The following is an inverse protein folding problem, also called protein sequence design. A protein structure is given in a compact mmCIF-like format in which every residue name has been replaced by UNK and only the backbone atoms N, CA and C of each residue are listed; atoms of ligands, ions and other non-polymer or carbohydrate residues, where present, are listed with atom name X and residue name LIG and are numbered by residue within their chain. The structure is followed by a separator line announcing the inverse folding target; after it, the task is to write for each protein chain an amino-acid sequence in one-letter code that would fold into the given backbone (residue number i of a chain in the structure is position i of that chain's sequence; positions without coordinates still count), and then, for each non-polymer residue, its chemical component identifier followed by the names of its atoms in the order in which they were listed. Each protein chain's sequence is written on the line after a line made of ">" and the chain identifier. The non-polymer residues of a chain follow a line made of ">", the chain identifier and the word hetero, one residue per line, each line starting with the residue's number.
data_IF_175638397098
#
_entry.id   IF_175638397098
#
_cell.length_a   1.000
_cell.length_b   1.000
_cell.length_c   1.000
_cell.angle_alpha   90.00
_cell.angle_beta   90.00
_cell.angle_gamma   90.00
#
_symmetry.space_group_name_H-M   'P 1'
#
loop_
_entity.id
_entity.type
_entity.pdbx_description
1 polymer ?
#
# COMPACT_ATOMS: atom_id res chain seq x y z
N UNK A 1 -22.27 2.82 -2.16
CA UNK A 1 -22.64 2.50 -3.35
C UNK A 1 -21.42 2.52 -4.38
N UNK A 2 -19.78 2.61 -3.74
CA UNK A 2 -18.58 3.58 -4.20
C UNK A 2 -17.68 2.18 -4.42
N UNK A 3 -17.89 0.78 -4.20
CA UNK A 3 -16.77 0.01 -4.34
C UNK A 3 -16.01 -1.06 -5.51
N UNK A 4 -17.00 -1.22 -6.28
CA UNK A 4 -16.66 -2.47 -7.23
C UNK A 4 -16.19 -1.63 -8.34
N UNK A 5 -16.93 -0.04 -8.78
CA UNK A 5 -16.49 0.65 -9.30
C UNK A 5 -14.99 1.34 -9.89
N UNK A 6 -14.24 1.34 -8.01
CA UNK A 6 -13.52 1.80 -8.04
C UNK A 6 -11.89 1.22 -8.49
N UNK A 7 -12.37 -0.06 -7.79
CA UNK A 7 -11.24 -1.36 -7.75
C UNK A 7 -11.22 -1.32 -9.37
N UNK A 8 -12.38 -2.11 -10.04
CA UNK A 8 -12.13 -2.33 -11.56
C UNK A 8 -11.22 -1.09 -11.97
N UNK A 9 -11.42 0.51 -12.11
CA UNK A 9 -11.18 1.47 -12.49
C UNK A 9 -9.42 1.09 -12.26
N UNK A 10 -9.29 0.83 -10.45
CA UNK A 10 -7.41 0.73 -10.51
C UNK A 10 -6.59 0.23 -11.09
N UNK A 11 -7.83 -1.58 -11.28
CA UNK A 11 -7.22 -2.67 -12.01
C UNK A 11 -6.83 -2.57 -13.70
N UNK A 12 -7.43 -1.21 -14.14
CA UNK A 12 -7.48 -1.26 -15.64
C UNK A 12 -6.37 0.17 -15.85
N UNK A 13 -6.28 0.82 -14.92
CA UNK A 13 -5.08 1.54 -14.67
C UNK A 13 -3.90 1.24 -14.42
N UNK A 14 -3.36 0.47 -13.65
CA UNK A 14 -2.29 -0.95 -13.04
C UNK A 14 -2.42 -1.46 -14.89
N UNK A 15 -2.64 -2.27 -15.29
CA UNK A 15 -2.47 -2.51 -16.68
C UNK A 15 -2.16 -1.51 -17.66
N UNK A 16 -2.42 -0.78 -18.16
CA UNK A 16 -2.16 0.14 -18.65
C UNK A 16 -1.10 1.08 -18.37
N UNK A 17 -0.58 1.18 -17.43
CA UNK A 17 0.68 1.44 -17.05
C UNK A 17 1.84 0.43 -17.05
N UNK A 18 1.50 -0.66 -16.22
CA UNK A 18 2.25 -1.75 -17.13
C UNK A 18 2.64 -1.93 -18.47
N UNK A 19 1.22 -1.65 -19.56
CA UNK A 19 1.71 -1.99 -20.83
C UNK A 19 2.35 -0.65 -21.18
N UNK A 20 2.54 0.61 -20.72
CA UNK A 20 2.94 1.81 -21.04
C UNK A 20 4.73 1.48 -20.37
N UNK A 21 5.08 0.37 -19.92
CA UNK A 21 6.29 0.15 -19.73
C UNK A 21 7.15 0.31 -17.87
N UNK A 22 5.87 0.99 -17.46
CA UNK A 22 6.34 1.37 -16.04
C UNK A 22 6.16 -0.01 -14.73
N UNK A 23 7.27 -0.20 -14.34
CA UNK A 23 8.01 -0.96 -13.10
C UNK A 23 7.56 -0.84 -11.98
N UNK A 24 7.07 0.08 -11.39
CA UNK A 24 6.68 0.59 -10.21
C UNK A 24 5.21 0.98 -10.15
N UNK A 25 4.11 0.28 -9.72
CA UNK A 25 3.10 1.03 -9.17
C UNK A 25 2.71 1.65 -7.78
N UNK A 26 2.37 2.60 -7.89
CA UNK A 26 1.84 3.36 -6.45
C UNK A 26 0.12 3.12 -6.18
N UNK A 27 -0.14 2.60 -5.19
CA UNK A 27 -1.57 2.51 -4.66
C UNK A 27 -1.43 3.63 -3.55
N UNK A 28 -2.86 4.17 -3.45
CA UNK A 28 -3.33 4.81 -2.16
C UNK A 28 -3.99 3.94 -1.41
N UNK A 29 -4.18 4.45 -0.28
CA UNK A 29 -4.45 3.42 0.73
C UNK A 29 -5.14 3.82 2.10
N UNK A 30 -5.45 3.53 2.88
CA UNK A 30 -6.27 4.33 4.49
C UNK A 30 -7.27 4.71 4.48
N UNK A 31 -8.75 4.45 3.45
CA UNK A 31 -9.80 5.18 3.72
C UNK A 31 -10.68 3.91 4.10
N UNK A 32 -10.42 2.51 3.20
CA UNK A 32 -11.10 1.35 4.02
C UNK A 32 -10.26 0.40 4.09
N UNK A 33 -9.90 -0.40 5.15
CA UNK A 33 -8.85 -1.52 5.28
C UNK A 33 -8.78 -3.04 4.40
N UNK A 34 -10.27 -2.79 4.48
CA UNK A 34 -10.83 -4.10 3.80
C UNK A 34 -10.85 -3.96 2.31
N UNK A 35 -11.11 -2.95 1.64
CA UNK A 35 -11.49 -2.48 0.22
C UNK A 35 -9.97 -2.62 -0.19
N UNK A 36 -8.87 -1.49 0.79
CA UNK A 36 -7.60 -1.32 0.30
C UNK A 36 -6.51 -2.83 -0.04
N UNK A 37 -7.05 -3.54 1.42
CA UNK A 37 -6.19 -4.87 1.01
C UNK A 37 -6.36 -5.58 -0.16
N UNK A 38 -7.88 -5.75 -0.76
CA UNK A 38 -8.56 -6.82 -1.76
C UNK A 38 -7.82 -6.02 -2.91
N UNK A 39 -8.04 -4.42 -3.21
CA UNK A 39 -7.03 -3.49 -4.25
C UNK A 39 -6.01 -4.20 -4.54
N UNK A 40 -4.97 -4.13 -3.03
CA UNK A 40 -3.62 -4.41 -3.31
C UNK A 40 -3.42 -6.05 -4.12
N UNK A 41 -4.12 -7.23 -3.37
CA UNK A 41 -4.66 -8.88 -3.80
C UNK A 41 -4.53 -8.64 -5.34
N UNK A 42 -5.77 -7.46 -5.53
CA UNK A 42 -6.30 -8.07 -6.91
C UNK A 42 -5.18 -7.46 -8.18
N UNK A 43 -4.62 -5.89 -7.82
CA UNK A 43 -3.67 -5.59 -8.46
C UNK A 43 -2.62 -6.37 -8.59
N UNK A 44 -1.80 -6.83 -7.94
CA UNK A 44 -0.68 -7.38 -7.40
C UNK A 44 -1.11 -9.07 -9.02
N UNK A 45 -2.12 -9.80 -8.40
CA UNK A 45 -2.83 -11.10 -9.33
C UNK A 45 -2.85 -10.39 -10.87
N UNK A 46 -3.02 -9.46 -11.08
CA UNK A 46 -3.25 -8.52 -12.61
C UNK A 46 -1.62 -7.94 -12.74
N UNK A 47 -0.54 -7.68 -12.36
CA UNK A 47 0.40 -7.45 -12.98
C UNK A 47 1.17 -8.00 -12.66
N UNK A 48 1.35 -8.94 -11.98
CA UNK A 48 2.64 -10.06 -11.96
C UNK A 48 3.40 -9.62 -10.77
N UNK A 49 4.36 -10.34 -10.26
CA UNK A 49 5.40 -10.03 -9.43
C UNK A 49 6.31 -9.87 -9.93
N UNK A 50 6.80 -9.13 -11.43
CA UNK A 50 7.97 -7.81 -11.90
C UNK A 50 7.28 -7.16 -11.61
N UNK A 51 6.33 -6.35 -11.36
CA UNK A 51 6.18 -5.08 -11.17
C UNK A 51 6.11 -4.97 -9.68
N UNK A 52 7.06 -3.91 -9.39
CA UNK A 52 6.93 -3.21 -8.10
C UNK A 52 5.63 -2.62 -7.27
N UNK A 53 5.50 -2.77 -6.17
CA UNK A 53 4.45 -2.06 -5.76
C UNK A 53 4.63 -2.00 -4.26
N UNK A 54 4.27 -0.46 -4.59
CA UNK A 54 4.33 0.95 -3.16
C UNK A 54 2.67 1.21 -2.84
N UNK A 55 2.75 0.98 -1.40
CA UNK A 55 1.37 1.86 -0.89
C UNK A 55 1.89 2.52 0.03
N UNK A 56 0.68 3.65 -0.46
CA UNK A 56 0.77 5.00 0.37
C UNK A 56 -0.55 4.90 1.24
N UNK A 57 -0.59 5.34 2.62
CA UNK A 57 -1.41 5.48 3.51
C UNK A 57 -1.97 7.15 4.24
N UNK A 58 -0.79 7.81 3.57
CA UNK A 58 -0.52 8.93 3.75
C UNK A 58 -1.43 9.60 5.40
N UNK A 59 -0.89 8.67 5.99
CA UNK A 59 -0.64 8.75 7.58
C UNK A 59 -2.01 8.78 8.69
N UNK A 60 -2.79 7.45 7.34
CA UNK A 60 -4.62 7.36 8.36
C UNK A 60 -4.50 6.05 9.18
N UNK A 61 -3.57 5.30 9.51
CA UNK A 61 -4.04 4.22 10.47
C UNK A 61 -2.88 4.80 11.60
N UNK A 62 -3.06 4.28 12.99
CA UNK A 62 -2.81 4.23 13.94
C UNK A 62 -1.83 2.93 14.35
N UNK A 63 -0.87 2.90 14.80
CA UNK A 63 0.25 2.27 14.83
C UNK A 63 -0.36 0.72 14.72
N UNK A 64 -0.88 0.25 15.64
CA UNK A 64 -1.50 -0.96 16.55
C UNK A 64 -2.60 -1.14 14.49
N UNK A 65 -2.94 -0.20 13.95
CA UNK A 65 -4.15 -0.69 12.64
C UNK A 65 -2.61 -0.82 11.90
N UNK A 66 -2.20 -0.24 11.40
CA UNK A 66 -0.94 -0.20 10.39
C UNK A 66 -0.07 -1.71 10.54
N UNK A 67 0.29 -2.05 11.47
CA UNK A 67 0.95 -3.27 11.92
C UNK A 67 -0.05 -4.37 11.13
N UNK A 68 -1.53 -4.38 11.92
CA UNK A 68 -2.18 -5.44 11.37
C UNK A 68 -2.38 -5.85 9.50
N UNK A 69 -2.38 -4.49 9.11
CA UNK A 69 -2.97 -4.12 7.67
C UNK A 69 -1.87 -4.29 6.92
N UNK A 70 -0.44 -4.16 6.85
CA UNK A 70 0.95 -4.60 6.46
C UNK A 70 1.06 -5.57 6.57
N UNK A 71 1.13 -6.72 7.97
CA UNK A 71 0.95 -8.13 7.96
C UNK A 71 -0.03 -8.98 6.96
N UNK A 72 -1.23 -8.20 6.72
CA UNK A 72 -2.08 -8.36 5.46
C UNK A 72 -1.63 -8.83 4.02
N UNK A 73 -0.96 -7.89 4.03
CA UNK A 73 -0.68 -7.40 2.31
C UNK A 73 0.86 -7.77 2.31
N UNK A 74 2.04 -7.84 3.45
CA UNK A 74 2.95 -8.75 3.07
C UNK A 74 3.05 -10.33 2.16
N UNK A 75 1.69 -10.37 2.11
CA UNK A 75 2.02 -11.80 1.17
C UNK A 75 2.08 -11.17 -0.19
N UNK A 76 1.90 -10.29 -0.67
CA UNK A 76 1.97 -9.60 -2.20
C UNK A 76 3.19 -9.14 -2.51
N UNK A 77 4.08 -9.08 -1.57
CA UNK A 77 5.65 -9.12 -1.95
C UNK A 77 5.95 -7.40 -2.11
N UNK A 78 5.22 -6.50 -1.18
CA UNK A 78 5.35 -5.00 -1.63
C UNK A 78 6.94 -4.30 -1.72
N UNK A 79 7.18 -3.60 -2.35
CA UNK A 79 8.82 -2.90 -2.18
C UNK A 79 8.25 -1.90 -0.69
N UNK A 80 7.73 -0.99 -0.22
CA UNK A 80 7.50 -0.65 0.47
C UNK A 80 5.95 -0.31 0.91
N UNK A 81 5.74 0.35 2.21
CA UNK A 81 4.55 1.02 2.81
C UNK A 81 5.50 2.15 3.06
N UNK A 82 4.56 3.56 2.61
CA UNK A 82 4.95 5.32 2.52
C UNK A 82 3.84 5.57 3.98
N UNK A 83 4.24 6.44 4.70
CA UNK A 83 3.54 7.06 5.63
C UNK A 83 2.39 6.09 6.64
N UNK A 84 2.70 4.84 6.93
CA UNK A 84 1.66 4.27 7.61
C UNK A 84 1.21 5.25 8.69
N UNK A 85 1.45 5.92 9.29
CA UNK A 85 1.58 6.42 10.93
C UNK A 85 1.38 7.69 10.44
N UNK A 86 0.73 9.14 11.41
CA UNK A 86 1.19 10.27 11.51
C UNK A 86 2.88 10.62 11.57
N UNK A 87 3.27 11.50 10.48
CA UNK A 87 4.35 11.89 10.14
C UNK A 87 5.28 12.36 11.83
N UNK A 88 4.47 12.62 12.89
CA UNK A 88 4.59 13.63 14.16
C UNK A 88 5.00 12.63 15.00
N UNK A 89 3.95 11.06 14.78
CA UNK A 89 3.93 9.70 15.43
C UNK A 89 5.68 9.05 15.67
N UNK A 90 6.94 9.33 15.43
CA UNK A 90 7.94 8.69 15.55
C UNK A 90 8.39 7.44 15.92
N UNK A 91 7.73 7.80 17.48
CA UNK A 91 7.52 6.14 17.74
C UNK A 91 6.85 4.82 17.95
N UNK A 92 5.57 5.32 17.40
CA UNK A 92 4.77 4.66 16.28
C UNK A 92 5.31 4.39 15.43
N UNK A 93 5.98 5.22 14.27
CA UNK A 93 6.57 4.68 12.77
C UNK A 93 7.60 3.60 13.22
N UNK A 94 8.42 3.76 14.70
CA UNK A 94 9.66 3.04 14.69
C UNK A 94 8.91 1.55 15.56
N UNK A 95 7.58 1.86 16.04
CA UNK A 95 6.81 0.96 16.29
C UNK A 95 6.62 -0.49 15.04
N UNK A 96 6.20 0.20 14.28
CA UNK A 96 5.31 -0.33 12.82
C UNK A 96 6.28 -1.03 12.34
N UNK A 97 7.52 -0.19 11.94
CA UNK A 97 9.30 -0.66 11.55
C UNK A 97 9.66 -1.81 11.93
N UNK A 98 9.44 -1.82 13.31
CA UNK A 98 9.83 -3.27 14.10
C UNK A 98 9.47 -4.44 14.41
N UNK A 99 7.82 -4.69 13.81
CA UNK A 99 6.67 -5.22 14.18
C UNK A 99 6.53 -6.08 12.50
N UNK A 100 6.83 -5.37 11.44
CA UNK A 100 6.68 -5.73 9.99
C UNK A 100 8.04 -6.14 9.31
N UNK A 101 8.12 -7.09 8.20
CA UNK A 101 8.87 -7.02 7.18
C UNK A 101 9.13 -6.14 6.23
N UNK A 102 7.74 -5.77 5.60
CA UNK A 102 8.03 -4.97 4.68
C UNK A 102 8.48 -3.71 4.92
N UNK A 103 9.38 -2.99 3.56
CA UNK A 103 10.23 -1.16 4.48
C UNK A 103 8.95 -0.36 4.48
N UNK A 104 9.15 0.51 5.85
CA UNK A 104 8.88 1.42 6.30
C UNK A 104 9.62 2.91 5.76
N UNK A 105 8.39 3.79 4.59
CA UNK A 105 8.92 4.71 4.32
C UNK A 105 8.27 5.89 5.26
N UNK A 106 9.27 6.71 5.56
CA UNK A 106 8.74 7.96 6.25
C UNK A 106 9.11 9.11 4.88
N UNK A 107 8.33 9.89 3.87
CA UNK A 107 8.33 10.63 3.44
C UNK A 107 8.75 12.34 4.61
N UNK A 108 9.64 12.73 4.54
CA UNK A 108 10.09 14.56 4.79
C UNK A 108 9.75 14.91 4.14
N UNK A 109 8.74 15.49 3.79
CA UNK A 109 8.40 17.05 2.72
C UNK A 109 10.20 18.00 3.26
N UNK A 110 10.71 18.36 2.63
CA UNK A 110 11.51 19.17 2.53
C UNK A 110 11.48 20.17 2.01
#
# INVERSE_FOLDING_TARGET
>A
MGSQGSLNQMVDEAKDLVKDGYKTLYIKVGIDSKQDIEAVRVIRETVGDEIEIRVDANQAWSPGAAVRIIRRIEAYDLEMVEQPVSMYDLDGMAEVRRRVSTPILSHESS
#
